data_IF_067888735378
#
_entry.id   IF_067888735378
#
_cell.length_a   1.000
_cell.length_b   1.000
_cell.length_c   1.000
_cell.angle_alpha   90.00
_cell.angle_beta   90.00
_cell.angle_gamma   90.00
#
_symmetry.space_group_name_H-M   'P 1'
#
loop_
_entity.id
_entity.type
_entity.pdbx_description
1 polymer ?
#
# COMPACT_ATOMS: atom_id res chain seq x y z
N UNK A 1 -23.88 -21.30 37.10
CA UNK A 1 -22.61 -22.49 36.68
C UNK A 1 -22.15 -22.06 35.32
N UNK A 2 -21.46 -21.03 34.70
CA UNK A 2 -20.82 -20.93 33.66
C UNK A 2 -19.84 -20.38 33.81
N UNK A 3 -18.77 -21.37 33.62
CA UNK A 3 -17.18 -20.17 33.72
C UNK A 3 -16.95 -20.23 32.32
N UNK A 4 -17.00 -19.20 31.32
CA UNK A 4 -16.72 -18.64 30.54
C UNK A 4 -15.23 -18.47 30.39
N UNK A 5 -14.52 -19.18 29.90
CA UNK A 5 -13.30 -19.33 29.83
C UNK A 5 -12.64 -17.70 29.18
N UNK A 6 -12.24 -16.67 30.36
CA UNK A 6 -11.99 -15.60 29.89
C UNK A 6 -10.55 -15.63 29.63
N UNK A 7 -9.75 -16.71 28.73
CA UNK A 7 -8.59 -16.45 28.21
C UNK A 7 -8.33 -15.38 26.89
N UNK A 8 -7.85 -14.15 27.26
CA UNK A 8 -7.55 -13.31 26.63
C UNK A 8 -7.26 -13.68 24.99
N UNK A 9 -8.04 -13.38 24.28
CA UNK A 9 -8.16 -13.78 22.74
C UNK A 9 -6.49 -13.12 22.19
N UNK A 10 -5.38 -13.94 22.12
CA UNK A 10 -4.28 -13.63 21.85
C UNK A 10 -4.42 -13.22 20.19
N UNK A 11 -3.62 -12.30 20.17
CA UNK A 11 -3.99 -11.24 18.55
C UNK A 11 -2.65 -11.90 17.61
N UNK A 12 -3.25 -12.53 16.35
CA UNK A 12 -2.04 -12.89 15.71
C UNK A 12 -2.09 -11.74 14.47
N UNK A 13 -0.58 -12.19 14.49
CA UNK A 13 -0.19 -11.27 13.06
C UNK A 13 0.50 -11.56 12.31
N UNK A 14 0.57 -11.25 11.04
CA UNK A 14 0.95 -12.04 10.65
C UNK A 14 1.97 -10.39 9.83
N UNK A 15 3.61 -10.72 9.40
CA UNK A 15 4.19 -9.30 9.11
C UNK A 15 5.10 -9.65 7.38
N UNK A 16 4.83 -8.51 6.40
CA UNK A 16 5.44 -9.26 5.53
C UNK A 16 6.07 -7.96 4.94
N UNK A 17 7.50 -7.87 4.37
CA UNK A 17 8.30 -6.53 4.13
C UNK A 17 9.71 -7.74 3.76
N UNK A 18 10.35 -6.89 2.41
CA UNK A 18 11.28 -7.47 2.03
C UNK A 18 12.62 -6.97 2.77
N UNK A 19 12.55 -6.39 3.44
CA UNK A 19 13.72 -5.71 4.65
C UNK A 19 14.17 -6.79 5.80
N UNK A 20 14.75 -7.79 6.38
CA UNK A 20 15.05 -8.49 7.75
C UNK A 20 14.73 -7.92 8.34
N UNK A 21 15.60 -6.21 8.75
CA UNK A 21 16.05 -5.68 9.89
C UNK A 21 15.04 -5.21 10.47
N UNK A 22 13.45 -4.79 9.22
CA UNK A 22 12.58 -4.59 9.58
C UNK A 22 11.63 -5.63 10.51
N UNK A 23 11.24 -6.83 9.84
CA UNK A 23 10.77 -7.90 10.43
C UNK A 23 11.26 -8.12 11.98
N UNK A 24 12.53 -8.33 12.20
CA UNK A 24 13.40 -8.71 13.88
C UNK A 24 12.89 -7.29 14.04
N UNK A 25 12.96 -6.17 14.04
CA UNK A 25 12.38 -5.21 14.77
C UNK A 25 10.88 -5.34 15.01
N UNK A 26 9.90 -5.77 14.05
CA UNK A 26 8.27 -6.19 14.66
C UNK A 26 8.39 -7.43 15.51
N UNK A 27 9.33 -8.57 15.28
CA UNK A 27 9.01 -9.68 15.96
C UNK A 27 9.76 -8.86 17.73
N UNK A 28 10.45 -8.61 17.75
CA UNK A 28 11.00 -7.85 18.99
C UNK A 28 9.87 -7.07 19.70
N UNK A 29 8.94 -6.23 18.82
CA UNK A 29 8.32 -5.77 19.41
C UNK A 29 6.89 -6.23 20.02
N UNK A 30 6.58 -7.70 19.25
CA UNK A 30 5.45 -8.06 19.72
C UNK A 30 5.58 -9.39 20.70
N UNK A 31 7.26 -9.72 20.65
CA UNK A 31 7.35 -10.67 21.89
C UNK A 31 7.26 -10.24 23.56
N UNK A 32 7.25 -9.18 23.35
CA UNK A 32 7.31 -8.24 24.74
C UNK A 32 5.86 -8.27 25.48
N UNK A 33 5.13 -8.71 24.64
CA UNK A 33 3.61 -8.32 24.78
C UNK A 33 2.94 -9.88 24.36
N UNK A 34 1.98 -10.25 26.03
CA UNK A 34 1.37 -11.08 26.31
C UNK A 34 0.23 -11.25 25.27
N UNK A 35 -0.51 -10.31 24.81
CA UNK A 35 -1.16 -10.05 24.43
C UNK A 35 -1.42 -10.53 22.39
N UNK A 36 -0.15 -10.92 22.27
CA UNK A 36 0.00 -10.53 20.71
C UNK A 36 0.87 -12.03 20.07
N UNK A 37 0.88 -12.30 18.82
CA UNK A 37 1.66 -13.25 18.72
C UNK A 37 2.02 -13.05 17.01
N UNK A 38 3.34 -13.01 16.47
CA UNK A 38 3.76 -12.73 15.00
C UNK A 38 3.60 -14.15 14.86
N UNK A 39 3.08 -15.03 14.15
CA UNK A 39 2.55 -16.26 13.28
C UNK A 39 3.18 -16.40 11.73
N UNK A 40 2.88 -15.75 11.30
CA UNK A 40 3.76 -15.68 9.91
C UNK A 40 4.61 -14.52 9.49
N UNK A 41 5.41 -14.56 8.67
CA UNK A 41 6.18 -13.57 7.92
C UNK A 41 6.51 -13.99 6.61
N UNK A 42 6.84 -13.12 5.51
CA UNK A 42 6.91 -13.38 4.38
C UNK A 42 7.78 -12.09 3.85
N UNK A 43 8.29 -11.93 2.44
CA UNK A 43 9.64 -11.23 2.08
C UNK A 43 8.87 -10.60 0.63
N UNK A 44 7.54 -11.08 -0.07
CA UNK A 44 6.87 -10.74 -1.21
C UNK A 44 5.66 -10.90 -0.70
N UNK A 45 4.65 -10.21 -1.75
CA UNK A 45 3.12 -10.67 -1.93
C UNK A 45 2.56 -11.45 -2.45
N UNK A 46 3.48 -13.11 -2.63
CA UNK A 46 3.01 -13.98 -3.24
C UNK A 46 3.18 -14.72 -1.51
N UNK A 47 4.24 -14.64 -1.21
CA UNK A 47 4.06 -15.64 0.25
C UNK A 47 3.70 -15.13 0.78
N UNK A 48 3.04 -13.74 1.29
CA UNK A 48 2.09 -12.61 1.83
C UNK A 48 0.57 -13.54 1.62
N UNK A 49 0.27 -13.80 0.35
CA UNK A 49 -0.93 -14.35 0.01
C UNK A 49 -1.20 -16.18 0.43
N UNK A 50 0.12 -16.64 0.15
CA UNK A 50 -0.01 -18.22 0.48
C UNK A 50 0.02 -18.25 2.19
N UNK A 51 0.71 -17.37 2.86
CA UNK A 51 1.10 -17.39 4.60
C UNK A 51 -0.31 -17.13 4.71
N UNK A 52 -0.68 -16.08 4.36
CA UNK A 52 -2.32 -15.77 5.00
C UNK A 52 -3.62 -16.71 4.54
N UNK A 53 -3.60 -17.62 3.36
CA UNK A 53 -4.28 -18.59 3.71
C UNK A 53 -3.76 -19.84 4.18
N UNK A 54 -2.82 -20.25 4.63
CA UNK A 54 -2.83 -21.06 6.10
C UNK A 54 -2.89 -20.54 6.98
N UNK A 55 -2.16 -19.35 7.54
CA UNK A 55 -2.35 -18.86 9.12
C UNK A 55 -3.65 -18.24 9.10
N UNK A 56 -4.20 -17.26 8.63
CA UNK A 56 -5.36 -16.66 8.59
C UNK A 56 -5.28 -15.52 10.01
N UNK A 57 -4.37 -14.69 9.96
CA UNK A 57 -3.77 -13.89 11.13
C UNK A 57 -4.60 -12.68 11.35
N UNK A 58 -5.50 -12.45 12.59
CA UNK A 58 -6.07 -11.12 12.78
C UNK A 58 -5.98 -9.66 12.14
N UNK A 59 -4.47 -9.55 12.34
CA UNK A 59 -3.68 -8.27 11.55
C UNK A 59 -2.52 -9.24 10.82
N UNK A 60 -2.50 -8.16 9.47
CA UNK A 60 -1.47 -8.29 8.69
C UNK A 60 -0.84 -7.24 8.32
N UNK A 61 0.44 -7.10 8.86
CA UNK A 61 1.46 -5.89 8.22
C UNK A 61 1.90 -6.06 7.09
N UNK A 62 1.79 -4.90 6.17
CA UNK A 62 1.87 -5.23 4.75
C UNK A 62 2.53 -4.26 4.25
N UNK A 63 4.00 -4.10 3.88
CA UNK A 63 4.77 -2.84 3.14
C UNK A 63 4.35 -3.36 1.50
N UNK A 64 4.68 -2.35 0.94
CA UNK A 64 3.76 -1.94 -0.39
C UNK A 64 5.03 -2.17 -1.12
N UNK A 65 6.15 -1.86 -1.41
CA UNK A 65 6.88 -2.24 -2.10
C UNK A 65 7.92 -3.32 -1.63
N UNK A 66 7.56 -4.29 -2.30
CA UNK A 66 8.65 -5.54 -2.39
C UNK A 66 8.41 -6.46 -3.92
N UNK A 67 9.60 -7.21 -4.00
CA UNK A 67 9.86 -7.71 -5.23
C UNK A 67 9.06 -9.01 -5.48
N UNK A 68 9.17 -9.42 -6.70
CA UNK A 68 8.15 -10.05 -7.19
C UNK A 68 6.79 -10.12 -7.29
N UNK A 69 6.21 -9.35 -6.30
CA UNK A 69 4.50 -8.93 -6.27
C UNK A 69 4.63 -7.87 -5.04
N UNK A 70 3.92 -6.85 -5.35
CA UNK A 70 4.03 -5.77 -4.38
C UNK A 70 3.17 -6.03 -3.45
N UNK A 71 2.50 -5.59 -2.02
CA UNK A 71 1.62 -5.51 -1.06
C UNK A 71 0.63 -5.21 -1.79
N UNK A 72 0.21 -3.88 -2.82
CA UNK A 72 -0.92 -3.35 -3.16
C UNK A 72 -1.54 -4.41 -3.89
N UNK A 73 -1.19 -5.13 -5.14
CA UNK A 73 -1.25 -6.31 -5.31
C UNK A 73 -2.02 -7.61 -4.91
N UNK A 74 -1.05 -8.02 -3.40
CA UNK A 74 -0.90 -9.07 -2.16
C UNK A 74 -2.49 -8.73 -1.63
N UNK A 75 -2.47 -7.09 -1.39
CA UNK A 75 -3.49 -6.83 -0.59
C UNK A 75 -5.16 -7.25 -1.07
N UNK A 76 -4.89 -6.62 -2.21
CA UNK A 76 -6.10 -6.93 -3.29
C UNK A 76 -6.63 -7.97 -3.34
N UNK A 77 -5.93 -9.17 -3.77
CA UNK A 77 -6.16 -10.69 -3.87
C UNK A 77 -6.02 -10.98 -2.75
N UNK A 78 -5.81 -10.97 -1.54
CA UNK A 78 -6.34 -11.56 0.07
C UNK A 78 -7.98 -10.73 0.36
N UNK A 79 -8.14 -9.62 -0.13
CA UNK A 79 -9.96 -8.89 0.36
C UNK A 79 -10.43 -9.42 -0.79
N UNK A 80 -10.02 -10.14 -1.74
CA UNK A 80 -10.96 -10.75 -2.83
C UNK A 80 -11.58 -11.65 -2.05
N UNK A 81 -10.38 -12.91 -2.08
CA UNK A 81 -10.80 -13.95 -1.11
C UNK A 81 -11.72 -14.07 0.49
N UNK A 82 -10.84 -12.47 1.27
CA UNK A 82 -11.56 -12.84 2.65
C UNK A 82 -11.55 -11.44 2.79
N UNK A 83 -12.65 -10.94 2.52
CA UNK A 83 -13.37 -9.08 2.74
C UNK A 83 -13.24 -8.59 4.12
N UNK A 84 -13.11 -9.56 4.98
CA UNK A 84 -13.32 -8.89 6.55
C UNK A 84 -11.47 -8.99 6.67
N UNK A 85 -10.52 -9.38 5.87
CA UNK A 85 -9.16 -8.96 6.73
C UNK A 85 -8.72 -7.68 6.82
N UNK A 86 -7.95 -7.95 8.06
CA UNK A 86 -7.56 -6.46 8.39
C UNK A 86 -5.86 -6.28 8.46
N UNK A 87 -5.57 -5.57 7.01
CA UNK A 87 -4.45 -5.14 6.53
C UNK A 87 -4.10 -3.95 6.72
N UNK A 88 -2.83 -3.87 7.34
CA UNK A 88 -2.28 -2.17 7.79
C UNK A 88 -0.96 -2.34 6.90
N UNK A 89 -0.97 -0.82 6.11
CA UNK A 89 0.12 -0.99 5.47
C UNK A 89 1.12 -0.41 5.91
N UNK A 90 2.43 -0.67 5.89
CA UNK A 90 3.65 0.16 6.36
C UNK A 90 4.35 1.01 4.76
N UNK A 91 5.01 1.96 5.24
CA UNK A 91 5.60 2.64 4.34
C UNK A 91 6.50 3.86 4.79
N UNK A 92 7.38 3.60 3.48
CA UNK A 92 8.60 5.14 4.16
C UNK A 92 7.93 6.43 3.82
N UNK A 93 7.38 6.85 3.04
CA UNK A 93 6.79 8.20 2.37
C UNK A 93 5.52 8.18 3.02
N UNK A 94 5.05 9.62 3.32
CA UNK A 94 3.55 9.98 3.55
C UNK A 94 2.94 10.34 2.84
N UNK A 95 3.82 10.71 1.51
CA UNK A 95 2.37 10.77 0.19
C UNK A 95 1.98 9.88 -0.89
N UNK A 96 2.77 8.00 -1.04
CA UNK A 96 2.15 7.46 -1.78
C UNK A 96 1.35 7.12 -2.16
N UNK A 97 0.92 7.05 -3.64
CA UNK A 97 -0.45 7.09 -4.28
C UNK A 97 -0.55 5.49 -3.97
N UNK A 98 0.21 4.93 -3.95
CA UNK A 98 0.31 2.96 -3.44
C UNK A 98 -0.85 3.34 -2.10
N UNK A 99 0.09 3.90 -1.24
CA UNK A 99 -1.22 4.34 -0.02
C UNK A 99 -2.48 4.22 -0.01
N UNK A 100 -3.26 5.43 -1.27
CA UNK A 100 -4.26 6.17 -1.59
C UNK A 100 -4.59 5.01 -2.38
N UNK A 101 -4.36 4.10 -2.76
CA UNK A 101 -4.58 2.71 -4.28
C UNK A 101 -4.99 2.09 -2.45
N UNK A 102 -3.99 1.49 -1.39
CA UNK A 102 -4.45 0.15 -1.02
C UNK A 102 -5.71 0.69 0.17
N UNK A 103 -5.66 1.68 0.93
CA UNK A 103 -6.51 2.32 1.89
C UNK A 103 -8.20 2.55 0.83
N UNK A 104 -8.36 2.62 -0.24
CA UNK A 104 -9.38 2.67 -1.10
C UNK A 104 -9.79 1.19 -1.33
N UNK A 105 -8.43 0.39 -1.43
CA UNK A 105 -8.84 -1.02 -2.05
C UNK A 105 -9.66 -1.99 -0.48
N UNK A 106 -9.09 -1.39 1.01
CA UNK A 106 -9.83 -1.61 1.87
C UNK A 106 -9.10 -1.84 3.40
N UNK A 107 -7.57 -1.46 2.82
CA UNK A 107 -6.92 -1.68 3.86
C UNK A 107 -6.88 -0.79 5.37
N UNK A 108 -7.61 -1.44 6.30
CA UNK A 108 -7.72 -0.84 7.77
C UNK A 108 -6.66 0.04 8.56
N UNK A 109 -5.74 -0.01 8.53
CA UNK A 109 -4.44 1.21 9.20
C UNK A 109 -3.49 1.57 7.90
N UNK A 110 -3.26 2.40 8.37
CA UNK A 110 -1.58 2.80 7.38
C UNK A 110 -0.17 3.19 9.04
N UNK A 111 0.71 2.84 8.24
CA UNK A 111 2.10 3.37 9.63
C UNK A 111 3.29 3.91 8.57
N UNK A 112 3.72 4.66 9.19
CA UNK A 112 5.27 5.03 8.48
C UNK A 112 6.29 3.53 9.19
N UNK A 113 7.68 3.17 8.45
CA UNK A 113 8.46 2.30 8.94
C UNK A 113 9.08 2.90 10.05
N UNK A 114 9.16 4.26 10.31
CA UNK A 114 9.93 4.82 11.37
C UNK A 114 9.22 4.67 12.51
N UNK A 115 8.23 4.39 12.57
CA UNK A 115 7.46 4.83 14.17
C UNK A 115 8.07 4.07 15.33
N UNK A 116 8.12 4.70 16.24
CA UNK A 116 8.13 3.41 17.69
C UNK A 116 7.16 2.52 17.85
N UNK A 117 7.81 1.08 18.55
CA UNK A 117 7.43 0.12 18.97
C UNK A 117 5.86 0.34 19.36
N UNK A 118 5.38 1.30 20.66
CA UNK A 118 4.53 1.64 21.15
C UNK A 118 3.58 1.77 19.94
N UNK A 119 3.74 2.65 18.88
CA UNK A 119 2.60 2.88 18.11
C UNK A 119 2.25 1.88 17.27
N UNK A 120 3.28 1.00 16.88
CA UNK A 120 2.85 -0.20 16.14
C UNK A 120 1.83 -1.08 17.30
N UNK A 121 1.74 -1.32 18.17
CA UNK A 121 0.82 -2.37 19.30
C UNK A 121 -0.13 -1.65 19.27
N UNK A 122 -0.12 -0.46 19.33
CA UNK A 122 -1.84 0.26 19.73
C UNK A 122 -2.46 0.47 18.31
N UNK A 123 -1.62 0.70 17.10
CA UNK A 123 -2.07 0.17 15.88
C UNK A 123 -3.00 -1.05 15.54
N UNK A 124 -2.43 -2.10 15.98
CA UNK A 124 -2.35 -3.78 16.08
C UNK A 124 -4.00 -3.41 16.91
N UNK A 125 -3.93 -3.45 18.34
CA UNK A 125 -5.15 -3.25 18.80
C UNK A 125 -5.97 -2.81 18.38
N UNK A 126 -5.74 -1.66 18.04
CA UNK A 126 -6.77 -0.65 17.38
C UNK A 126 -7.73 -1.23 16.17
N UNK A 127 -6.86 -2.05 15.19
CA UNK A 127 -7.55 -2.77 13.54
C UNK A 127 -8.17 -3.81 14.28
N UNK A 128 -7.29 -4.46 14.98
CA UNK A 128 -8.43 -5.92 16.03
C UNK A 128 -9.68 -5.86 16.18
N UNK A 129 -9.47 -4.44 16.87
CA UNK A 129 -10.30 -4.25 17.86
C UNK A 129 -12.11 -3.48 16.50
N UNK A 130 -11.60 -3.53 14.81
CA UNK A 130 -12.50 -3.34 13.78
C UNK A 130 -12.28 -1.89 13.28
N UNK A 131 -11.95 -0.83 14.09
CA UNK A 131 -10.90 0.45 13.75
C UNK A 131 -10.66 0.75 12.80
N UNK A 132 -10.36 1.70 11.76
CA UNK A 132 -9.80 2.23 10.68
C UNK A 132 -9.05 2.92 11.48
N UNK A 133 -7.34 2.78 11.18
CA UNK A 133 -6.92 3.93 11.95
C UNK A 133 -5.99 4.30 10.53
N UNK A 134 -5.81 5.85 10.27
CA UNK A 134 -5.56 6.62 9.11
C UNK A 134 -4.77 8.02 9.87
N UNK A 135 -3.57 8.65 9.69
CA UNK A 135 -3.01 9.59 10.64
C UNK A 135 -4.05 10.49 9.75
N UNK A 136 -4.13 11.60 10.44
CA UNK A 136 -5.09 12.83 10.24
C UNK A 136 -4.53 13.48 9.13
N UNK A 137 -3.12 13.63 8.80
CA UNK A 137 -2.34 14.41 7.72
C UNK A 137 -2.80 13.21 6.44
N UNK A 138 -2.75 12.02 6.73
CA UNK A 138 -3.26 11.21 5.59
C UNK A 138 -4.60 11.36 5.33
N UNK A 139 -5.76 11.26 6.17
CA UNK A 139 -7.16 11.42 6.30
C UNK A 139 -7.15 12.90 5.62
N UNK A 140 -6.84 14.03 5.55
CA UNK A 140 -6.79 15.51 5.00
C UNK A 140 -6.74 15.23 3.65
N UNK A 141 -5.27 14.70 3.49
CA UNK A 141 -4.45 13.93 1.62
C UNK A 141 -5.82 13.61 1.26
N UNK A 142 -6.32 12.38 1.81
CA UNK A 142 -7.36 11.59 1.08
C UNK A 142 -8.98 12.43 0.74
N UNK A 143 -8.95 13.54 2.00
CA UNK A 143 -10.33 13.90 1.34
C UNK A 143 -9.68 15.07 0.69
N UNK A 144 -9.05 15.86 0.59
CA UNK A 144 -8.42 16.68 -0.60
C UNK A 144 -8.24 16.22 -1.99
N UNK A 145 -7.97 14.93 -2.27
CA UNK A 145 -7.50 14.17 -2.94
C UNK A 145 -8.51 13.22 -3.81
N UNK A 146 -10.05 13.37 -2.77
CA UNK A 146 -11.33 11.93 -2.83
C UNK A 146 -11.61 12.60 -4.01
N UNK A 147 -11.28 13.78 -5.13
CA UNK A 147 -12.49 14.04 -6.39
C UNK A 147 -11.62 13.74 -7.92
N UNK A 148 -10.15 14.77 -7.92
CA UNK A 148 -9.55 14.95 -8.97
C UNK A 148 -8.21 14.33 -9.10
N UNK A 149 -7.38 14.09 -8.35
CA UNK A 149 -6.03 14.10 -9.18
C UNK A 149 -5.50 12.90 -9.07
N UNK A 150 -6.30 11.46 -9.26
CA UNK A 150 -5.69 9.98 -9.60
C UNK A 150 -5.43 10.31 -11.14
N UNK A 151 -4.39 10.08 -11.87
CA UNK A 151 -4.18 9.80 -13.00
C UNK A 151 -4.94 8.69 -13.64
N UNK A 152 -5.93 8.79 -14.81
CA UNK A 152 -6.72 7.42 -15.20
C UNK A 152 -5.48 6.73 -15.90
N UNK A 153 -5.93 5.57 -16.25
CA UNK A 153 -5.54 4.02 -16.49
C UNK A 153 -4.88 4.35 -18.36
N UNK A 154 -5.41 5.56 -18.52
CA UNK A 154 -5.36 6.16 -20.39
C UNK A 154 -4.17 7.03 -19.56
N UNK A 155 -3.95 7.74 -18.80
CA UNK A 155 -2.74 8.63 -18.64
C UNK A 155 -1.67 7.55 -17.98
N UNK A 156 -1.83 6.76 -16.80
CA UNK A 156 -0.97 5.84 -16.56
C UNK A 156 -0.34 5.59 -17.87
N UNK A 157 -0.69 4.89 -18.92
CA UNK A 157 -0.26 4.20 -20.24
C UNK A 157 0.34 5.22 -21.01
N UNK A 158 -0.06 6.53 -21.04
CA UNK A 158 0.85 7.68 -21.75
C UNK A 158 1.93 7.97 -21.19
N UNK A 159 1.78 7.91 -19.89
CA UNK A 159 3.08 8.42 -19.14
C UNK A 159 4.45 7.35 -18.77
N UNK A 160 3.87 5.88 -18.88
CA UNK A 160 4.94 4.94 -19.18
C UNK A 160 5.42 5.13 -20.82
N UNK A 161 4.75 5.40 -21.08
CA UNK A 161 5.75 5.24 -22.46
C UNK A 161 6.41 6.59 -22.79
N UNK A 162 6.36 7.23 -21.94
CA UNK A 162 7.48 8.66 -21.38
C UNK A 162 8.65 8.09 -21.00
N UNK A 163 8.25 7.26 -20.05
CA UNK A 163 9.35 6.93 -19.52
C UNK A 163 10.54 5.91 -20.03
N UNK A 164 9.88 5.41 -21.12
CA UNK A 164 10.34 4.91 -21.78
C UNK A 164 11.57 5.39 -22.90
N UNK A 165 11.36 6.99 -22.71
CA UNK A 165 11.71 7.57 -23.85
C UNK A 165 11.16 8.10 -25.12
N UNK A 166 9.79 7.19 -25.24
CA UNK A 166 9.47 7.94 -26.65
C UNK A 166 8.69 9.06 -26.53
N UNK A 167 8.84 9.66 -27.89
CA UNK A 167 8.49 10.85 -28.63
C UNK A 167 6.72 10.83 -28.60
N UNK A 168 6.06 11.67 -28.48
CA UNK A 168 4.50 12.02 -28.80
C UNK A 168 3.87 11.18 -30.37
N UNK A 169 4.51 11.32 -31.16
CA UNK A 169 3.86 10.38 -32.04
C UNK A 169 4.16 8.67 -32.06
N UNK A 170 5.36 8.13 -31.40
CA UNK A 170 5.35 6.88 -30.85
C UNK A 170 4.43 6.47 -30.42
N UNK A 171 4.57 7.24 -28.95
CA UNK A 171 3.20 7.08 -28.32
C UNK A 171 2.06 7.31 -28.85
N UNK A 172 1.37 7.89 -29.55
CA UNK A 172 0.22 8.10 -30.71
C UNK A 172 0.05 6.18 -31.17
N UNK A 173 1.29 6.24 -32.07
CA UNK A 173 1.25 4.92 -32.64
C UNK A 173 0.97 4.00 -32.09
N UNK A 174 1.84 3.81 -30.90
CA UNK A 174 1.21 2.87 -30.13
C UNK A 174 0.91 2.71 -29.29
N UNK A 175 -0.18 3.66 -28.61
CA UNK A 175 -1.53 3.21 -27.96
C UNK A 175 -2.74 3.57 -29.43
N UNK A 176 -2.18 3.82 -30.37
CA UNK A 176 -3.45 4.05 -31.57
C UNK A 176 -4.02 4.92 -30.89
N UNK A 177 -3.88 6.33 -30.96
CA UNK A 177 -4.95 7.04 -30.35
C UNK A 177 -4.10 8.64 -31.91
N UNK A 178 -4.01 9.53 -31.62
CA UNK A 178 -3.74 11.02 -32.21
C UNK A 178 -2.39 11.82 -31.63
N UNK A 179 -1.73 12.19 -32.18
CA UNK A 179 -0.56 13.53 -31.10
C UNK A 179 -1.26 14.00 -30.28
N UNK A 180 -2.04 14.70 -30.97
CA UNK A 180 -2.63 15.95 -30.46
C UNK A 180 -3.47 15.17 -28.99
N UNK A 181 -4.10 13.93 -29.16
CA UNK A 181 -4.29 13.48 -27.69
C UNK A 181 -3.62 13.15 -26.62
N UNK A 182 -2.24 12.60 -27.13
CA UNK A 182 -1.15 12.12 -26.10
C UNK A 182 -0.95 13.58 -25.61
N UNK A 183 -0.67 14.55 -26.07
CA UNK A 183 -0.36 16.25 -25.88
C UNK A 183 -1.76 16.71 -24.66
N UNK A 184 -2.69 16.13 -25.00
CA UNK A 184 -3.34 16.61 -24.22
C UNK A 184 -3.50 15.60 -23.05
N UNK A 185 -3.54 14.40 -22.90
CA UNK A 185 -3.24 13.48 -21.56
C UNK A 185 -1.56 14.11 -20.60
N UNK A 186 -0.39 14.37 -21.57
CA UNK A 186 0.27 14.86 -20.98
C UNK A 186 0.18 16.26 -20.30
N UNK A 187 -0.63 17.20 -20.88
CA UNK A 187 -1.15 18.44 -20.04
C UNK A 187 -1.69 17.99 -18.66
N UNK A 188 -2.64 17.00 -18.89
CA UNK A 188 -3.62 16.54 -17.91
C UNK A 188 -2.58 15.83 -16.69
N UNK A 189 -1.55 14.85 -16.58
CA UNK A 189 -0.72 14.59 -16.19
C UNK A 189 0.14 15.06 -15.52
N UNK A 190 0.56 16.64 -16.08
CA UNK A 190 1.66 17.46 -15.72
C UNK A 190 0.85 18.13 -14.21
N UNK A 191 -0.51 18.95 -14.78
CA UNK A 191 -1.56 19.23 -13.90
C UNK A 191 -1.83 18.42 -12.10
N UNK A 192 -2.22 16.99 -12.79
CA UNK A 192 -2.55 16.24 -11.29
C UNK A 192 -1.09 16.31 -10.62
N UNK A 193 -0.14 16.05 -11.41
CA UNK A 193 1.05 15.38 -10.42
C UNK A 193 1.79 16.53 -9.96
N UNK A 194 1.48 17.66 -10.10
CA UNK A 194 1.70 19.18 -9.91
C UNK A 194 3.45 19.07 -10.34
N UNK A 195 3.89 18.46 -11.40
CA UNK A 195 4.82 18.54 -12.16
C UNK A 195 5.26 19.59 -12.93
N UNK A 196 6.71 19.81 -13.62
CA UNK A 196 7.24 21.22 -14.10
C UNK A 196 7.13 21.03 -15.57
N UNK A 197 7.27 19.75 -15.88
CA UNK A 197 7.67 19.08 -16.97
C UNK A 197 7.66 17.77 -17.54
N UNK A 198 7.79 17.15 -18.60
CA UNK A 198 7.50 15.91 -18.50
C UNK A 198 8.24 15.06 -17.88
N UNK A 199 9.31 15.17 -17.83
CA UNK A 199 10.67 14.56 -16.95
C UNK A 199 10.51 14.48 -15.55
N UNK A 200 10.12 15.52 -15.28
CA UNK A 200 9.76 15.64 -13.87
C UNK A 200 8.20 15.00 -13.31
N UNK A 201 7.51 14.87 -14.34
CA UNK A 201 6.23 13.88 -14.27
C UNK A 201 6.43 12.62 -14.16
N UNK A 202 7.74 12.05 -14.90
CA UNK A 202 7.84 10.98 -14.81
C UNK A 202 8.56 10.31 -13.44
N UNK A 203 9.59 12.00 -12.85
CA UNK A 203 10.38 11.37 -11.82
C UNK A 203 9.10 11.40 -10.22
N UNK A 204 7.78 11.87 -10.25
CA UNK A 204 7.55 12.13 -9.87
C UNK A 204 6.55 11.15 -9.49
N UNK A 205 5.57 10.00 -10.64
CA UNK A 205 5.30 9.05 -10.83
C UNK A 205 6.08 8.05 -10.43
N UNK A 206 7.19 7.88 -10.38
CA UNK A 206 8.32 6.84 -9.83
C UNK A 206 8.27 6.75 -8.08
N UNK A 207 8.70 7.86 -7.86
CA UNK A 207 8.64 8.22 -6.16
C UNK A 207 6.75 8.55 -5.55
N UNK A 208 6.34 8.08 -6.09
CA UNK A 208 4.53 7.75 -5.88
C UNK A 208 4.12 6.50 -5.98
N UNK A 209 4.94 5.73 -6.41
CA UNK A 209 4.76 4.07 -6.82
C UNK A 209 3.21 4.25 -7.59
N UNK A 210 3.59 5.10 -8.70
CA UNK A 210 2.45 5.00 -9.95
C UNK A 210 3.20 4.19 -11.32
N UNK A 211 4.55 4.95 -10.96
CA UNK A 211 5.11 3.93 -12.18
C UNK A 211 6.26 2.97 -11.59
N UNK A 212 6.51 1.64 -11.91
CA UNK A 212 7.61 0.87 -11.83
C UNK A 212 8.22 0.69 -12.90
N UNK A 213 9.68 1.01 -12.83
CA UNK A 213 10.61 1.06 -14.24
C UNK A 213 11.54 -0.75 -13.85
#
# INVERSE_FOLDING_TARGET
MTSDNDNPHVITVMAVDDHPLLLDGIRAALSEQPDMKLIAEGSNGREAVEQFRVHRPDVTLMDLQMPVMGGLEALREILAEWPDARIVVLTTYRGDAQVMSALKSGARGFMLKGMMRKELRDMIRSVHAGRRVVPPEIAIELAEHADDDTLSLREIQVLRQVAHGNANREIAEILNVTEGTVKAHMKSIIAKLGAKDRTHAVLLAIRRGILEL
#
